data_IF_578516177232
#
_entry.id   IF_578516177232
#
_cell.length_a   1.000
_cell.length_b   1.000
_cell.length_c   1.000
_cell.angle_alpha   90.00
_cell.angle_beta   90.00
_cell.angle_gamma   90.00
#
_symmetry.space_group_name_H-M   'P 1'
#
loop_
_entity.id
_entity.type
_entity.pdbx_description
1 polymer ?
#
# COMPACT_ATOMS: atom_id res chain seq x y z
N UNK A 1 -15.37 23.39 46.83
CA UNK A 1 -13.72 23.61 46.53
C UNK A 1 -13.66 22.68 45.60
N UNK A 2 -13.65 22.32 44.73
CA UNK A 2 -12.53 20.98 43.90
C UNK A 2 -11.45 21.45 43.26
N UNK A 3 -10.39 20.63 43.47
CA UNK A 3 -8.93 21.00 43.50
C UNK A 3 -8.94 20.90 41.74
N UNK A 4 -8.35 21.53 41.27
CA UNK A 4 -7.70 21.63 40.22
C UNK A 4 -6.94 20.21 39.81
N UNK A 5 -7.03 19.27 38.40
CA UNK A 5 -6.04 18.57 38.27
C UNK A 5 -5.27 18.99 36.52
N UNK A 6 -3.95 19.54 37.23
CA UNK A 6 -3.36 20.13 36.54
C UNK A 6 -2.08 19.34 36.62
N UNK A 7 -1.75 18.78 35.55
CA UNK A 7 -0.67 17.55 35.05
C UNK A 7 -1.01 17.56 33.43
N UNK A 8 -0.69 17.89 32.83
CA UNK A 8 0.06 18.02 31.27
C UNK A 8 1.37 17.59 31.14
N UNK A 9 1.57 16.31 31.31
CA UNK A 9 2.71 15.34 31.49
C UNK A 9 3.49 15.98 30.15
N UNK A 10 4.48 16.98 30.24
CA UNK A 10 5.15 18.07 29.20
C UNK A 10 6.53 17.18 29.03
N UNK A 11 7.04 16.03 28.91
CA UNK A 11 7.98 15.61 28.69
C UNK A 11 7.53 15.54 27.04
N UNK A 12 8.98 15.88 25.97
CA UNK A 12 8.71 15.77 24.84
C UNK A 12 8.25 14.52 24.58
N UNK A 13 7.86 14.54 23.09
CA UNK A 13 7.66 12.89 22.77
C UNK A 13 8.89 12.17 22.42
N UNK A 14 9.26 11.01 22.68
CA UNK A 14 10.23 9.71 22.42
C UNK A 14 10.47 10.04 20.90
N UNK A 15 11.75 10.59 20.30
CA UNK A 15 11.54 10.35 19.39
C UNK A 15 11.14 8.71 18.55
N UNK A 16 10.38 8.86 17.65
CA UNK A 16 9.75 7.57 17.00
C UNK A 16 10.99 6.90 16.43
N UNK A 17 11.25 5.53 17.21
CA UNK A 17 12.20 4.33 16.59
C UNK A 17 12.49 4.04 15.11
N UNK A 18 13.61 4.34 14.76
CA UNK A 18 14.27 3.65 13.20
C UNK A 18 13.97 2.37 13.47
N UNK A 19 12.74 2.16 12.55
CA UNK A 19 12.77 0.61 12.07
C UNK A 19 13.00 0.04 10.73
N UNK A 20 13.76 0.97 9.92
CA UNK A 20 14.68 0.79 8.72
C UNK A 20 15.34 -0.15 8.72
N UNK A 21 16.28 -0.65 10.03
CA UNK A 21 16.90 -2.11 9.70
C UNK A 21 16.30 -3.10 10.12
N UNK A 22 15.05 -3.08 10.59
CA UNK A 22 14.00 -3.94 10.72
C UNK A 22 13.73 -4.45 9.41
N UNK A 23 13.24 -3.19 9.26
CA UNK A 23 12.40 -3.75 7.52
C UNK A 23 13.55 -4.04 6.66
N UNK A 24 14.94 -3.98 6.64
CA UNK A 24 16.10 -4.26 6.01
C UNK A 24 15.90 -5.92 6.39
N UNK A 25 15.86 -6.06 7.34
CA UNK A 25 15.86 -7.78 7.50
C UNK A 25 14.81 -8.32 7.26
N UNK A 26 13.58 -8.11 7.72
CA UNK A 26 12.78 -8.99 7.38
C UNK A 26 12.86 -9.09 5.62
N UNK A 27 13.15 -8.02 5.09
CA UNK A 27 13.35 -7.82 3.17
C UNK A 27 13.81 -8.72 3.09
N UNK A 28 15.24 -9.09 3.43
CA UNK A 28 16.37 -10.15 3.14
C UNK A 28 15.78 -11.37 3.37
N UNK A 29 15.35 -11.69 4.99
CA UNK A 29 14.20 -12.90 5.19
C UNK A 29 13.20 -13.60 4.27
N UNK A 30 12.84 -12.70 3.34
CA UNK A 30 11.53 -12.94 2.23
C UNK A 30 12.36 -14.41 1.34
N UNK A 31 11.47 -14.91 0.43
CA UNK A 31 11.29 -15.85 -0.43
C UNK A 31 10.87 -15.30 -1.25
N UNK A 32 11.22 -15.78 -2.50
CA UNK A 32 10.47 -15.98 -3.88
C UNK A 32 9.20 -16.52 -3.49
N UNK A 33 7.91 -15.50 -4.19
CA UNK A 33 6.57 -16.27 -4.13
C UNK A 33 6.30 -17.36 -4.58
N UNK A 34 6.67 -18.14 -5.80
CA UNK A 34 6.62 -19.21 -6.36
C UNK A 34 6.33 -20.53 -5.19
N UNK A 35 5.68 -20.79 -5.49
CA UNK A 35 4.58 -21.93 -4.79
C UNK A 35 4.28 -21.29 -2.85
N UNK A 36 4.01 -20.42 -2.54
CA UNK A 36 3.05 -19.80 -1.68
C UNK A 36 2.11 -19.62 -1.19
N UNK A 37 1.46 -19.07 -0.14
CA UNK A 37 0.13 -18.63 0.22
C UNK A 37 0.50 -17.11 -0.58
N UNK A 38 1.58 -16.73 -0.41
CA UNK A 38 1.30 -15.29 -1.14
C UNK A 38 1.43 -15.21 -2.86
N UNK A 39 1.77 -16.29 -3.86
CA UNK A 39 1.39 -16.39 -4.93
C UNK A 39 -0.79 -16.71 -4.75
N UNK A 40 -0.78 -17.72 -4.19
CA UNK A 40 -1.84 -17.98 -4.37
C UNK A 40 -3.11 -17.16 -3.92
N UNK A 41 -2.50 -15.83 -3.09
CA UNK A 41 -3.39 -14.80 -2.32
C UNK A 41 -3.61 -14.04 -3.91
N UNK A 42 -2.24 -13.49 -5.23
CA UNK A 42 -2.37 -13.33 -5.66
C UNK A 42 -3.49 -13.39 -7.02
N UNK A 43 -2.97 -14.81 -7.34
CA UNK A 43 -3.78 -15.62 -8.44
C UNK A 43 -5.14 -15.84 -8.70
N UNK A 44 -6.11 -15.68 -6.89
CA UNK A 44 -6.82 -15.60 -6.34
C UNK A 44 -7.90 -14.46 -6.40
N UNK A 45 -6.91 -13.44 -6.91
CA UNK A 45 -7.40 -11.89 -7.38
C UNK A 45 -7.18 -11.82 -8.81
N UNK A 46 -6.58 -12.47 -9.66
CA UNK A 46 -5.81 -12.16 -11.03
C UNK A 46 -4.60 -11.29 -11.31
N UNK A 47 -3.96 -10.86 -9.74
CA UNK A 47 -3.12 -9.56 -9.81
C UNK A 47 -1.94 -10.31 -9.38
N UNK A 48 -0.43 -9.77 -9.39
CA UNK A 48 0.47 -10.59 -9.29
C UNK A 48 2.06 -10.00 -10.72
N UNK A 49 0.92 -9.27 -11.67
CA UNK A 49 2.04 -9.34 -12.97
C UNK A 49 3.37 -8.20 -12.34
N UNK A 50 3.16 -7.58 -11.52
CA UNK A 50 4.06 -6.44 -11.35
C UNK A 50 5.22 -7.20 -10.65
N UNK A 51 5.34 -8.60 -9.68
CA UNK A 51 6.29 -8.93 -9.51
C UNK A 51 7.16 -8.50 -8.15
N UNK A 52 6.40 -7.26 -7.92
CA UNK A 52 7.08 -6.71 -6.86
C UNK A 52 7.06 -7.31 -5.24
N UNK A 53 6.00 -8.27 -5.22
CA UNK A 53 5.95 -8.99 -3.75
C UNK A 53 6.92 -9.89 -3.50
N UNK A 54 7.33 -10.00 -2.03
CA UNK A 54 7.97 -11.96 -2.05
C UNK A 54 7.22 -12.30 -0.42
N UNK A 55 7.60 -13.56 0.01
CA UNK A 55 6.67 -13.94 0.89
C UNK A 55 7.85 -14.53 2.26
N UNK A 56 7.53 -13.84 3.28
CA UNK A 56 7.72 -14.40 4.44
C UNK A 56 6.55 -15.00 5.25
N UNK A 57 7.56 -16.68 4.97
CA UNK A 57 6.80 -18.16 5.86
C UNK A 57 6.41 -17.71 7.69
N UNK A 58 7.14 -16.92 8.39
CA UNK A 58 6.75 -16.32 9.57
C UNK A 58 7.14 -14.92 9.90
N UNK A 59 6.32 -14.15 9.47
CA UNK A 59 6.60 -12.72 9.66
C UNK A 59 5.80 -12.37 10.80
N UNK A 60 6.81 -11.61 12.06
CA UNK A 60 6.13 -11.33 13.41
C UNK A 60 4.98 -10.35 13.25
N UNK A 61 3.71 -10.46 13.94
CA UNK A 61 3.26 -9.44 14.45
C UNK A 61 2.61 -9.93 16.08
N UNK A 62 1.38 -8.99 16.32
CA UNK A 62 1.14 -8.59 17.71
C UNK A 62 -0.62 -8.72 17.43
N UNK A 63 -1.30 -9.40 18.34
CA UNK A 63 -2.59 -9.09 18.61
C UNK A 63 -2.89 -9.46 19.68
N UNK A 64 -4.10 -8.76 20.18
CA UNK A 64 -4.48 -8.78 21.69
C UNK A 64 -3.23 -8.20 22.45
N UNK A 65 -2.09 -8.14 22.48
CA UNK A 65 -0.72 -8.32 22.91
C UNK A 65 -0.19 -9.61 23.09
N UNK A 66 -0.76 -10.56 22.35
CA UNK A 66 -0.15 -11.98 22.11
C UNK A 66 0.89 -11.90 20.60
N UNK A 67 1.86 -12.34 20.76
CA UNK A 67 3.26 -12.17 19.29
C UNK A 67 2.77 -13.55 19.09
N UNK A 68 2.35 -13.11 17.80
CA UNK A 68 2.40 -14.15 16.59
C UNK A 68 3.48 -14.66 15.31
N UNK A 69 3.78 -15.35 14.55
CA UNK A 69 4.59 -15.44 13.46
C UNK A 69 3.70 -16.22 12.49
N UNK A 70 3.27 -15.35 11.27
CA UNK A 70 2.13 -15.35 10.37
C UNK A 70 2.83 -15.69 9.04
N UNK A 71 2.43 -16.17 7.93
CA UNK A 71 2.60 -16.18 6.72
C UNK A 71 2.22 -14.79 6.34
N UNK A 72 3.18 -14.38 5.57
CA UNK A 72 2.79 -12.89 4.48
C UNK A 72 3.46 -12.75 3.46
N UNK A 73 2.70 -11.98 2.52
CA UNK A 73 3.16 -11.16 1.50
C UNK A 73 3.55 -10.14 1.65
N UNK A 74 4.87 -9.67 1.28
CA UNK A 74 5.94 -8.82 1.72
C UNK A 74 5.86 -7.64 0.83
N UNK A 75 5.70 -6.47 0.59
CA UNK A 75 5.20 -5.44 -0.27
C UNK A 75 6.73 -4.38 -0.01
N UNK A 76 7.71 -3.97 -0.41
CA UNK A 76 8.59 -2.77 0.12
C UNK A 76 8.19 -1.33 -0.62
N UNK A 77 7.92 -0.71 0.66
CA UNK A 77 7.47 0.66 0.31
C UNK A 77 8.97 1.73 0.37
N UNK A 78 9.10 2.07 -0.87
CA UNK A 78 10.09 3.20 -0.76
C UNK A 78 9.93 4.61 -1.33
N UNK A 79 10.66 5.50 -1.05
CA UNK A 79 10.69 7.37 -1.68
C UNK A 79 11.84 6.83 -2.28
N UNK A 80 11.52 7.23 -3.65
CA UNK A 80 12.75 6.81 -4.99
C UNK A 80 13.36 5.18 -4.63
N UNK A 81 14.35 5.43 -4.60
CA UNK A 81 14.87 4.10 -4.41
C UNK A 81 15.43 3.46 -2.56
N UNK A 82 14.96 4.17 -1.62
CA UNK A 82 15.51 4.34 -0.23
C UNK A 82 13.90 3.36 0.17
N UNK A 83 13.79 2.12 0.94
CA UNK A 83 13.35 1.24 1.99
C UNK A 83 12.74 1.98 2.68
N UNK A 84 11.85 2.47 3.33
CA UNK A 84 11.05 3.14 4.06
C UNK A 84 10.50 2.32 5.43
N UNK A 85 9.98 1.44 4.52
CA UNK A 85 8.74 0.58 4.99
C UNK A 85 8.34 -0.46 4.35
N UNK A 86 7.94 -1.56 5.19
CA UNK A 86 7.42 -2.36 4.47
C UNK A 86 5.81 -2.86 4.31
N UNK A 87 5.05 -2.92 3.61
CA UNK A 87 3.56 -3.20 3.71
C UNK A 87 3.53 -5.18 3.77
N UNK A 88 2.56 -5.44 4.93
CA UNK A 88 2.67 -6.70 5.32
C UNK A 88 1.22 -7.39 4.85
N UNK A 89 1.01 -8.38 4.17
CA UNK A 89 -0.48 -8.64 4.41
C UNK A 89 -0.23 -10.21 4.43
N UNK A 90 -0.58 -10.25 5.86
CA UNK A 90 -1.09 -11.61 6.55
C UNK A 90 -1.96 -12.51 5.97
N UNK A 91 -1.24 -13.73 6.05
CA UNK A 91 -2.32 -14.72 4.94
C UNK A 91 -2.29 -16.23 5.76
N UNK A 92 -3.65 -17.35 5.32
CA UNK A 92 -3.80 -18.20 6.11
C UNK A 92 -3.09 -19.07 4.90
N UNK A 93 -2.64 -20.38 4.86
CA UNK A 93 -2.04 -21.17 3.95
C UNK A 93 -2.63 -21.23 2.82
N UNK A 94 -3.78 -21.16 2.91
CA UNK A 94 -5.03 -21.00 1.03
C UNK A 94 -4.63 -20.19 1.14
N UNK A 95 -4.08 -18.54 1.15
CA UNK A 95 -3.75 -17.69 0.33
C UNK A 95 -4.63 -16.63 0.77
N UNK A 96 -5.99 -16.95 1.44
CA UNK A 96 -6.33 -15.95 2.31
C UNK A 96 -6.14 -14.82 3.12
N UNK A 97 -6.49 -13.48 3.85
CA UNK A 97 -6.15 -12.73 4.43
C UNK A 97 -6.30 -13.48 5.95
N UNK A 98 -5.48 -13.52 6.53
CA UNK A 98 -5.06 -14.22 7.57
C UNK A 98 -6.54 -13.76 9.13
N UNK A 99 -7.00 -15.15 9.09
CA UNK A 99 -8.53 -14.58 9.59
C UNK A 99 -8.03 -14.97 11.53
N UNK A 100 -6.79 -14.67 11.87
CA UNK A 100 -5.49 -14.62 13.30
C UNK A 100 -6.22 -13.03 13.40
N UNK A 101 -5.88 -12.15 12.89
CA UNK A 101 -5.85 -10.81 13.14
C UNK A 101 -6.72 -9.98 12.67
N UNK A 102 -7.67 -8.95 13.31
CA UNK A 102 -8.84 -8.35 12.78
C UNK A 102 -8.04 -6.97 11.76
N UNK A 103 -7.15 -7.15 11.85
CA UNK A 103 -6.33 -5.94 10.82
C UNK A 103 -5.61 -6.62 9.96
N UNK A 104 -5.15 -7.75 8.86
CA UNK A 104 -4.20 -8.34 8.03
C UNK A 104 -3.31 -7.57 7.27
N UNK A 105 -3.32 -6.24 7.10
CA UNK A 105 -2.74 -5.14 6.20
C UNK A 105 -2.22 -4.28 7.37
N UNK A 106 -0.61 -4.73 7.55
CA UNK A 106 -0.02 -3.99 8.97
C UNK A 106 1.30 -3.33 7.68
N UNK A 107 1.57 -2.06 8.06
CA UNK A 107 2.35 -1.48 7.55
C UNK A 107 3.67 -1.62 9.00
N UNK A 108 5.20 -2.25 8.83
CA UNK A 108 6.28 -1.90 9.78
C UNK A 108 7.30 -0.84 8.89
N UNK A 109 7.80 -0.06 9.68
CA UNK A 109 8.44 1.12 9.24
C UNK A 109 7.62 2.07 9.18
N UNK A 110 8.15 3.07 8.90
CA UNK A 110 8.08 4.61 8.49
C UNK A 110 7.42 4.50 6.92
N UNK A 111 5.93 4.89 6.65
CA UNK A 111 6.14 5.07 5.51
C UNK A 111 6.03 6.28 5.12
N UNK A 112 6.12 7.50 5.62
CA UNK A 112 5.91 8.78 5.22
C UNK A 112 6.85 8.83 3.73
N UNK A 113 6.33 9.63 2.86
CA UNK A 113 6.81 9.49 1.92
C UNK A 113 7.07 8.19 0.57
N UNK A 114 6.74 7.32 1.29
CA UNK A 114 7.11 6.15 0.55
C UNK A 114 5.80 5.84 -0.22
N UNK A 115 5.80 4.90 -1.18
CA UNK A 115 5.18 4.30 -1.79
C UNK A 115 5.23 2.80 -2.62
N UNK A 116 4.60 1.80 -2.85
CA UNK A 116 4.64 0.11 -3.03
C UNK A 116 4.39 0.60 -5.03
N UNK A 117 5.79 0.44 -5.56
CA UNK A 117 6.05 0.62 -6.70
C UNK A 117 6.08 -0.70 -7.77
N UNK A 118 4.89 -0.89 -8.39
CA UNK A 118 4.28 -1.83 -9.06
C UNK A 118 4.63 -1.85 -10.50
N UNK A 119 5.52 -2.64 -11.31
CA UNK A 119 5.78 -2.26 -13.02
C UNK A 119 6.96 -1.21 -12.88
N UNK A 120 6.74 -0.66 -13.76
CA UNK A 120 7.92 0.14 -14.57
C UNK A 120 7.56 1.29 -13.48
N UNK A 121 8.97 2.64 -13.17
CA UNK A 121 8.29 4.00 -12.20
C UNK A 121 7.81 4.88 -13.12
N UNK A 122 7.78 5.57 -12.68
CA UNK A 122 6.63 6.69 -13.63
C UNK A 122 7.64 7.53 -14.27
N UNK A 123 7.35 7.61 -15.47
CA UNK A 123 8.52 8.66 -16.83
C UNK A 123 7.74 9.98 -16.42
N UNK A 124 7.32 10.89 -16.91
CA UNK A 124 6.31 11.97 -16.87
C UNK A 124 5.02 11.64 -16.39
N UNK A 125 4.12 10.78 -16.39
CA UNK A 125 3.05 10.25 -15.65
C UNK A 125 3.42 9.15 -14.40
N UNK A 126 2.76 9.57 -13.51
CA UNK A 126 2.63 8.95 -11.74
C UNK A 126 1.28 8.28 -11.79
N UNK A 127 1.17 7.42 -12.04
CA UNK A 127 0.23 6.59 -11.92
C UNK A 127 0.00 6.12 -10.48
N UNK A 128 -0.94 6.29 -9.61
CA UNK A 128 -1.17 6.14 -7.76
C UNK A 128 -2.90 4.94 -8.20
N UNK A 129 -2.37 4.68 -6.94
CA UNK A 129 -3.95 4.02 -6.81
C UNK A 129 -4.01 4.21 -4.99
N UNK A 130 -5.24 4.21 -4.10
CA UNK A 130 -5.44 3.18 -2.71
C UNK A 130 -4.31 2.16 -2.23
N UNK A 131 -4.55 0.97 -2.99
CA UNK A 131 -4.47 -0.33 -2.71
C UNK A 131 -2.95 -0.95 -3.11
N UNK A 132 -3.02 -1.87 -2.99
CA UNK A 132 -2.06 -3.05 -3.80
C UNK A 132 -2.57 -3.62 -4.66
N UNK A 133 -3.71 -3.91 -4.09
CA UNK A 133 -4.54 -5.04 -5.23
C UNK A 133 -5.68 -3.82 -6.22
N UNK A 134 -5.97 -2.88 -6.12
CA UNK A 134 -5.87 -1.53 -7.14
C UNK A 134 -5.12 -1.07 -8.16
N UNK A 135 -4.25 -1.24 -7.52
CA UNK A 135 -3.10 -0.74 -8.29
C UNK A 135 -2.56 -1.59 -9.76
N UNK A 136 -2.02 -2.93 -8.73
CA UNK A 136 -2.42 -4.11 -9.59
C UNK A 136 -3.40 -4.25 -10.84
N UNK A 137 -4.74 -4.13 -9.94
CA UNK A 137 -6.00 -4.35 -11.07
C UNK A 137 -5.75 -3.17 -11.79
N UNK A 138 -5.73 -1.78 -11.78
CA UNK A 138 -5.52 -0.81 -12.81
C UNK A 138 -4.93 -1.01 -13.71
N UNK A 139 -3.41 -1.39 -13.37
CA UNK A 139 -2.15 -1.84 -14.47
C UNK A 139 -2.97 -2.56 -15.93
N UNK A 140 -3.61 -3.74 -15.14
CA UNK A 140 -4.15 -4.55 -16.10
C UNK A 140 -5.65 -3.83 -16.55
N UNK A 141 -6.15 -3.59 -16.01
CA UNK A 141 -7.46 -3.14 -16.54
C UNK A 141 -7.11 -1.97 -17.61
N UNK A 142 -6.08 -1.32 -17.25
CA UNK A 142 -5.62 -0.25 -18.07
C UNK A 142 -5.01 -0.28 -19.05
N UNK A 143 -3.94 -1.37 -19.35
CA UNK A 143 -2.93 -1.56 -19.94
C UNK A 143 -1.46 -0.50 -19.36
N UNK A 144 -1.38 -0.35 -18.12
CA UNK A 144 0.14 0.79 -17.94
C UNK A 144 1.23 -0.12 -17.68
N UNK A 145 2.06 0.66 -17.83
CA UNK A 145 3.51 -0.09 -17.42
C UNK A 145 3.96 -0.13 -16.01
N UNK A 146 3.17 0.99 -15.20
CA UNK A 146 3.18 0.83 -13.87
C UNK A 146 2.34 1.55 -13.03
N UNK A 147 2.08 1.34 -11.95
CA UNK A 147 1.16 2.11 -10.98
C UNK A 147 1.82 2.23 -9.89
N UNK A 148 1.72 2.86 -8.74
CA UNK A 148 2.45 2.77 -7.33
C UNK A 148 0.53 3.20 -6.22
N UNK A 149 1.17 1.99 -5.18
CA UNK A 149 0.12 1.85 -4.57
C UNK A 149 0.48 2.56 -3.07
N UNK A 150 -0.06 3.80 -2.91
CA UNK A 150 -0.20 4.90 -1.29
C UNK A 150 -0.19 4.08 -0.31
N UNK A 151 -0.63 2.97 -0.11
CA UNK A 151 -1.33 1.95 1.07
C UNK A 151 -1.64 2.89 2.39
N UNK A 152 -3.05 3.80 1.74
CA UNK A 152 -3.61 4.67 2.78
C UNK A 152 -3.98 5.84 2.23
N UNK A 153 -5.35 6.30 2.15
CA UNK A 153 -5.49 7.62 1.42
C UNK A 153 -5.33 8.93 2.33
N UNK A 154 -4.85 9.00 3.36
CA UNK A 154 -4.16 10.03 3.91
C UNK A 154 -2.61 10.74 3.21
N UNK A 155 -2.71 9.57 2.98
CA UNK A 155 -0.97 9.89 2.55
C UNK A 155 -0.56 10.09 1.17
N UNK A 156 -1.40 11.12 0.31
CA UNK A 156 -1.67 11.62 -1.21
C UNK A 156 -0.90 12.50 -0.54
N UNK A 157 -1.12 13.42 0.50
CA UNK A 157 -0.24 14.34 1.43
C UNK A 157 1.11 14.93 1.31
N UNK A 158 1.69 13.46 1.13
CA UNK A 158 2.79 13.35 1.90
C UNK A 158 3.83 12.29 1.07
N UNK A 159 3.19 11.70 -0.19
CA UNK A 159 4.09 10.65 -0.94
C UNK A 159 5.47 11.27 -1.59
N UNK A 160 6.01 11.44 -2.17
CA UNK A 160 7.14 11.69 -2.52
C UNK A 160 6.81 11.66 -4.22
N UNK A 161 6.72 12.26 -4.37
CA UNK A 161 6.53 12.64 -6.53
C UNK A 161 7.93 12.88 -7.06
N UNK A 162 8.49 12.12 -7.68
CA UNK A 162 10.02 12.82 -8.63
C UNK A 162 9.92 14.22 -9.40
N UNK A 163 10.76 14.90 -9.39
CA UNK A 163 10.67 15.93 -9.89
C UNK A 163 10.30 16.02 -11.49
N UNK A 164 10.64 15.09 -12.30
CA UNK A 164 10.61 14.86 -14.18
C UNK A 164 8.69 14.88 -14.09
N UNK A 165 7.90 14.35 -13.03
CA UNK A 165 6.85 13.69 -13.22
C UNK A 165 6.22 15.44 -13.75
N UNK A 166 5.11 15.26 -14.25
CA UNK A 166 4.66 16.26 -15.21
C UNK A 166 3.08 15.95 -15.08
N UNK A 167 2.16 14.90 -15.17
CA UNK A 167 0.89 14.20 -14.39
C UNK A 167 0.87 13.28 -13.19
N UNK A 168 -0.12 13.21 -12.76
CA UNK A 168 -0.40 12.47 -11.84
C UNK A 168 -1.61 11.98 -12.25
N UNK A 169 -2.20 10.86 -12.35
CA UNK A 169 -3.56 9.78 -12.72
C UNK A 169 -3.59 8.85 -11.47
N UNK A 170 -4.61 9.59 -10.62
CA UNK A 170 -4.63 8.48 -9.47
C UNK A 170 -6.47 7.64 -9.66
N UNK A 171 -6.01 6.46 -9.75
CA UNK A 171 -7.02 5.19 -10.05
C UNK A 171 -7.70 5.36 -8.92
N UNK A 172 -8.84 6.13 -8.20
CA UNK A 172 -9.40 6.22 -7.23
C UNK A 172 -10.02 5.32 -6.67
N UNK A 173 -11.00 5.05 -5.54
CA UNK A 173 -12.25 4.29 -5.52
C UNK A 173 -13.84 5.12 -5.39
N UNK A 174 -14.73 4.89 -5.61
CA UNK A 174 -15.69 5.62 -5.32
C UNK A 174 -16.09 6.22 -3.66
N UNK A 175 -16.65 6.98 -3.51
CA UNK A 175 -17.27 7.72 -2.30
C UNK A 175 -16.49 8.49 -1.73
N UNK A 176 -16.75 9.57 -1.00
CA UNK A 176 -16.74 11.01 -0.42
C UNK A 176 -15.63 10.59 0.16
N UNK A 177 -14.77 9.34 1.08
CA UNK A 177 -14.15 9.10 2.00
C UNK A 177 -12.47 9.35 0.49
N UNK A 178 -12.73 8.98 -0.48
CA UNK A 178 -11.80 8.97 -1.75
C UNK A 178 -11.51 10.41 -2.45
N UNK A 179 -12.62 11.29 -2.57
CA UNK A 179 -12.39 12.43 -3.22
C UNK A 179 -12.01 13.57 -2.06
N UNK A 180 -12.63 13.32 -0.66
CA UNK A 180 -12.04 13.93 0.60
C UNK A 180 -10.26 13.86 0.58
N UNK A 181 -10.02 12.52 0.65
CA UNK A 181 -8.35 12.32 0.88
C UNK A 181 -7.82 12.68 -0.22
N UNK A 182 -8.08 12.47 -1.38
CA UNK A 182 -7.22 13.39 -3.23
C UNK A 182 -7.61 15.13 -2.83
N UNK A 183 -8.80 15.61 -2.26
CA UNK A 183 -8.84 17.09 -1.63
C UNK A 183 -7.56 17.37 -1.06
N UNK A 184 -7.27 16.42 0.24
CA UNK A 184 -6.56 16.84 1.21
C UNK A 184 -4.83 16.96 0.89
N UNK A 185 -4.99 15.92 -0.39
CA UNK A 185 -3.80 15.67 -0.90
C UNK A 185 -3.34 16.79 -2.14
N UNK A 186 -3.66 17.61 -2.51
CA UNK A 186 -4.07 18.23 -4.03
C UNK A 186 -2.90 18.82 -4.43
N UNK A 187 -2.42 19.75 -2.87
CA UNK A 187 -0.98 20.71 -2.52
C UNK A 187 0.31 19.71 -3.50
N UNK A 188 -0.18 19.12 -2.83
CA UNK A 188 1.43 17.67 -2.76
C UNK A 188 1.38 17.23 -4.53
N UNK A 189 -0.32 16.66 -4.80
CA UNK A 189 -0.63 15.95 -6.42
C UNK A 189 0.07 17.09 -7.41
N UNK A 190 -0.40 18.33 -7.48
CA UNK A 190 -0.20 19.00 -7.90
C UNK A 190 0.42 20.00 -7.96
N UNK A 191 1.35 20.36 -6.82
CA UNK A 191 3.03 20.99 -6.82
C UNK A 191 3.67 21.27 -8.24
N UNK A 192 4.78 22.08 -8.10
CA UNK A 192 5.28 22.15 -9.68
C UNK A 192 4.44 22.07 -10.35
N UNK A 193 3.48 22.37 -10.52
CA UNK A 193 2.66 22.97 -11.95
C UNK A 193 2.11 21.22 -12.75
N UNK A 194 2.02 20.42 -11.62
CA UNK A 194 1.71 19.30 -12.03
C UNK A 194 -0.11 19.04 -12.71
N UNK A 195 -0.51 18.29 -13.93
CA UNK A 195 -1.43 18.19 -14.15
C UNK A 195 -2.27 16.71 -13.36
N UNK A 196 -3.66 16.94 -12.51
CA UNK A 196 -3.92 16.13 -11.70
C UNK A 196 -5.26 15.36 -12.75
N UNK A 197 -5.17 14.09 -12.81
CA UNK A 197 -6.17 12.95 -13.27
C UNK A 197 -6.92 11.99 -12.48
N UNK A 198 -7.79 12.54 -12.20
CA UNK A 198 -9.03 11.38 -11.22
C UNK A 198 -9.48 9.67 -12.34
N UNK A 199 -9.18 8.91 -12.11
CA UNK A 199 -10.13 8.05 -13.13
C UNK A 199 -10.81 7.04 -11.90
N UNK A 200 -12.21 6.74 -12.17
CA UNK A 200 -12.49 5.71 -11.26
C UNK A 200 -12.82 4.49 -11.95
N UNK A 201 -13.57 3.39 -10.97
CA UNK A 201 -13.73 2.06 -11.58
C UNK A 201 -15.02 1.99 -12.29
N UNK A 202 -15.50 0.73 -12.92
CA UNK A 202 -16.82 0.59 -13.23
C UNK A 202 -17.55 1.38 -12.14
N UNK A 203 -19.07 1.49 -12.02
CA UNK A 203 -19.94 1.97 -11.25
C UNK A 203 -20.17 0.64 -9.84
N UNK A 204 -20.13 0.94 -8.66
CA UNK A 204 -20.72 -0.30 -7.67
C UNK A 204 -19.32 -1.30 -7.23
N UNK A 205 -18.76 -0.95 -8.09
CA UNK A 205 -17.02 -2.01 -7.53
C UNK A 205 -15.51 -1.40 -7.13
N UNK A 206 -14.64 -1.94 -6.81
CA UNK A 206 -13.41 -1.15 -6.88
C UNK A 206 -12.80 -1.78 -7.84
N UNK A 207 -11.27 -1.65 -7.97
CA UNK A 207 -10.54 -2.10 -9.17
C UNK A 207 -10.71 -3.44 -9.01
N UNK A 208 -10.06 -3.97 -8.25
CA UNK A 208 -10.02 -5.69 -7.77
C UNK A 208 -11.41 -6.13 -8.73
N UNK A 209 -12.29 -6.18 -8.16
CA UNK A 209 -14.07 -6.38 -8.75
C UNK A 209 -14.19 -6.34 -10.20
N UNK A 210 -13.37 -4.85 -10.74
CA UNK A 210 -13.97 -4.86 -12.02
C UNK A 210 -12.68 -5.76 -13.08
N UNK A 211 -11.74 -6.34 -12.30
CA UNK A 211 -10.48 -6.72 -13.07
C UNK A 211 -11.16 -8.31 -12.88
N UNK A 212 -11.83 -8.93 -11.93
CA UNK A 212 -12.51 -9.97 -11.31
C UNK A 212 -13.62 -10.27 -12.18
N UNK A 213 -14.50 -9.67 -12.75
CA UNK A 213 -15.76 -9.41 -13.28
C UNK A 213 -15.12 -9.90 -14.80
N UNK A 214 -14.19 -9.26 -15.50
CA UNK A 214 -13.67 -9.08 -16.43
C UNK A 214 -12.70 -10.31 -16.69
N UNK A 215 -12.02 -10.95 -15.74
CA UNK A 215 -11.58 -12.43 -16.12
C UNK A 215 -12.49 -13.46 -16.30
N UNK A 216 -13.79 -13.61 -15.35
CA UNK A 216 -14.90 -13.77 -15.55
C UNK A 216 -15.70 -14.32 -16.57
N UNK A 217 -15.93 -13.00 -17.33
CA UNK A 217 -16.06 -12.96 -18.64
C UNK A 217 -15.63 -13.49 -19.73
N UNK A 218 -14.45 -14.11 -19.53
CA UNK A 218 -13.20 -14.17 -20.71
C UNK A 218 -13.00 -15.81 -20.42
N UNK A 219 -13.58 -16.35 -19.03
CA UNK A 219 -13.46 -18.21 -18.99
C UNK A 219 -14.29 -19.05 -19.65
#
# INVERSE_FOLDING_TARGET
MNPAITGRDTRPPEPARDLTPLCKQLWDYTLPLQGTPGQLYQEQRGIGHSRAGRFAPGAITYEGGSKLRLPALILPMTEGRELRALLRIFLDRDGRKSSQLDEPKRTLGDPRGSVVQLGAPASDTMNLAEGFEDAESAIVLNNLSGCAAVCGVERYASIFIPDHVRRVVIYSQHGRAAADAIERGSENLTANGRALEIVSPPPRCDWNDALMAKLKARA
#
